data_IF_123505849748
#
_entry.id   IF_123505849748
#
_cell.length_a   1.000
_cell.length_b   1.000
_cell.length_c   1.000
_cell.angle_alpha   90.00
_cell.angle_beta   90.00
_cell.angle_gamma   90.00
#
_symmetry.space_group_name_H-M   'P 1'
#
loop_
_entity.id
_entity.type
_entity.pdbx_description
1 polymer ?
#
# COMPACT_ATOMS: atom_id res chain seq x y z
N UNK A 1 -21.55 -28.59 -10.58
CA UNK A 1 -22.13 -28.12 -12.03
C UNK A 1 -21.33 -28.82 -13.68
N UNK A 2 -21.86 -28.76 -14.62
CA UNK A 2 -21.33 -29.34 -15.59
C UNK A 2 -20.42 -28.51 -16.43
N UNK A 3 -19.27 -29.09 -17.02
CA UNK A 3 -18.38 -28.51 -18.12
C UNK A 3 -18.82 -27.40 -18.91
N UNK A 4 -19.94 -27.67 -19.50
CA UNK A 4 -20.62 -26.40 -20.12
C UNK A 4 -21.47 -25.35 -19.56
N UNK A 5 -22.26 -25.41 -18.41
CA UNK A 5 -22.45 -24.46 -17.18
C UNK A 5 -21.31 -23.94 -16.73
N UNK A 6 -20.16 -24.60 -16.63
CA UNK A 6 -18.75 -24.13 -15.57
C UNK A 6 -18.31 -22.70 -17.28
N UNK A 7 -18.19 -23.17 -18.24
CA UNK A 7 -17.42 -22.55 -19.37
C UNK A 7 -18.16 -20.94 -19.53
N UNK A 8 -19.36 -21.58 -19.80
CA UNK A 8 -20.75 -20.40 -20.19
C UNK A 8 -20.49 -19.49 -18.74
N UNK A 9 -19.99 -19.76 -17.32
CA UNK A 9 -19.91 -19.20 -16.48
C UNK A 9 -18.65 -18.12 -16.83
N UNK A 10 -17.66 -18.99 -16.67
CA UNK A 10 -16.15 -18.22 -17.35
C UNK A 10 -16.13 -17.40 -18.48
N UNK A 11 -17.05 -17.76 -19.37
CA UNK A 11 -17.14 -16.13 -20.39
C UNK A 11 -17.37 -15.10 -19.76
N UNK A 12 -18.61 -15.48 -19.24
CA UNK A 12 -19.37 -14.27 -18.32
C UNK A 12 -18.57 -13.50 -17.28
N UNK A 13 -17.44 -14.08 -17.00
CA UNK A 13 -17.03 -13.30 -15.54
C UNK A 13 -15.84 -12.30 -16.84
N UNK A 14 -15.81 -12.60 -18.17
CA UNK A 14 -14.49 -11.77 -18.67
C UNK A 14 -14.54 -10.24 -18.07
N UNK A 15 -14.79 -9.86 -18.02
CA UNK A 15 -15.11 -8.38 -17.79
C UNK A 15 -14.57 -8.09 -16.26
N UNK A 16 -15.02 -8.87 -15.73
CA UNK A 16 -15.07 -8.77 -14.18
C UNK A 16 -13.43 -9.31 -13.87
N UNK A 17 -12.97 -10.24 -14.05
CA UNK A 17 -11.53 -10.40 -14.18
C UNK A 17 -10.55 -9.52 -14.87
N UNK A 18 -10.81 -8.91 -16.04
CA UNK A 18 -10.33 -7.77 -16.76
C UNK A 18 -10.09 -6.40 -15.95
N UNK A 19 -11.61 -6.30 -15.28
CA UNK A 19 -11.28 -5.01 -14.56
C UNK A 19 -10.16 -5.28 -13.11
N UNK A 20 -10.45 -6.36 -12.91
CA UNK A 20 -9.58 -6.63 -11.24
C UNK A 20 -8.04 -6.94 -12.10
N UNK A 21 -7.95 -7.27 -13.06
CA UNK A 21 -6.53 -7.42 -13.58
C UNK A 21 -5.55 -5.81 -13.92
N UNK A 22 -6.71 -5.03 -14.66
CA UNK A 22 -6.38 -3.49 -14.78
C UNK A 22 -6.19 -2.94 -13.49
N UNK A 23 -7.06 -3.19 -12.25
CA UNK A 23 -6.85 -2.75 -11.01
C UNK A 23 -5.46 -2.81 -10.81
N UNK A 24 -5.01 -3.78 -10.64
CA UNK A 24 -3.43 -4.43 -9.92
C UNK A 24 -2.82 -3.93 -11.15
N UNK A 25 -2.62 -3.50 -12.43
CA UNK A 25 -1.70 -3.24 -13.04
C UNK A 25 -1.78 -1.54 -12.84
N UNK A 26 -2.90 -1.01 -12.61
CA UNK A 26 -2.71 0.67 -12.27
C UNK A 26 -2.16 1.02 -11.42
N UNK A 27 -2.50 -0.11 -10.01
CA UNK A 27 -1.45 0.31 -8.80
C UNK A 27 -0.18 0.13 -8.91
N UNK A 28 0.40 -0.73 -9.28
CA UNK A 28 1.56 -1.26 -9.98
C UNK A 28 2.73 0.15 -10.58
N UNK A 29 1.92 0.45 -11.77
CA UNK A 29 2.17 1.90 -12.40
C UNK A 29 2.54 2.86 -11.33
N UNK A 30 1.42 2.89 -10.95
CA UNK A 30 1.47 4.44 -9.64
C UNK A 30 2.39 4.08 -8.62
N UNK A 31 3.05 2.54 -8.07
CA UNK A 31 3.63 2.88 -7.51
C UNK A 31 5.07 3.52 -7.79
N UNK A 32 5.32 2.94 -9.17
CA UNK A 32 6.53 3.38 -9.99
C UNK A 32 6.54 4.73 -9.98
N UNK A 33 5.24 5.34 -10.60
CA UNK A 33 5.81 6.50 -10.49
C UNK A 33 5.64 7.42 -8.84
N UNK A 34 5.28 6.57 -8.01
CA UNK A 34 5.53 7.67 -6.78
C UNK A 34 6.65 7.54 -6.38
N UNK A 35 7.41 6.41 -5.99
CA UNK A 35 8.74 6.08 -6.06
C UNK A 35 9.44 6.75 -7.12
N UNK A 36 9.51 7.18 -8.35
CA UNK A 36 10.23 7.56 -9.03
C UNK A 36 10.29 9.74 -9.24
N UNK A 37 9.38 9.71 -8.22
CA UNK A 37 9.14 10.90 -7.82
C UNK A 37 9.74 11.62 -6.96
N UNK A 38 10.31 10.57 -5.95
CA UNK A 38 10.78 10.78 -5.22
C UNK A 38 12.17 10.09 -5.18
N UNK A 39 12.58 9.59 -6.52
CA UNK A 39 13.97 8.92 -6.67
C UNK A 39 15.26 9.17 -6.12
N UNK A 40 15.64 10.44 -5.43
CA UNK A 40 17.03 10.46 -4.91
C UNK A 40 16.91 10.66 -3.56
N UNK A 41 15.25 10.81 -3.09
CA UNK A 41 15.21 10.68 -1.64
C UNK A 41 15.17 9.28 -1.07
N UNK A 42 14.94 8.16 -1.91
CA UNK A 42 14.37 6.83 -1.81
C UNK A 42 15.77 5.97 -2.56
N UNK A 43 17.12 7.01 -3.00
CA UNK A 43 18.16 5.87 -3.37
C UNK A 43 18.65 5.10 -2.68
N UNK A 44 19.31 5.46 -1.35
CA UNK A 44 19.50 4.93 -0.46
C UNK A 44 18.85 3.45 0.02
N UNK A 45 17.63 3.42 0.31
CA UNK A 45 16.29 2.71 0.82
C UNK A 45 16.60 1.54 -0.43
N UNK A 46 16.70 1.61 -1.85
CA UNK A 46 17.27 1.28 -3.16
C UNK A 46 18.07 0.60 -2.90
N UNK A 47 18.96 1.00 -2.74
CA UNK A 47 20.43 0.23 -2.19
C UNK A 47 20.38 -0.84 -1.25
N UNK A 48 19.71 -0.62 -0.58
CA UNK A 48 19.91 -1.21 0.99
C UNK A 48 19.08 -2.56 0.83
N UNK A 49 17.75 -2.27 0.01
CA UNK A 49 16.84 -3.27 -0.56
C UNK A 49 17.59 -4.10 -1.69
N UNK A 50 18.45 -3.54 -2.82
CA UNK A 50 19.32 -4.47 -3.48
C UNK A 50 20.47 -5.31 -2.83
N UNK A 51 21.02 -4.69 -2.35
CA UNK A 51 22.23 -5.57 -1.15
C UNK A 51 21.52 -6.62 -0.27
N UNK A 52 20.58 -6.15 0.33
CA UNK A 52 19.60 -7.27 1.01
C UNK A 52 18.88 -8.38 -0.04
N UNK A 53 18.82 -8.01 -0.88
CA UNK A 53 18.31 -9.66 -2.12
C UNK A 53 19.60 -10.26 -2.77
N UNK A 54 20.67 -9.62 -2.32
CA UNK A 54 21.63 -10.05 -3.40
C UNK A 54 22.20 -11.05 -2.08
N UNK A 55 22.23 -10.62 -0.79
CA UNK A 55 22.97 -11.27 0.28
C UNK A 55 21.69 -12.69 0.83
N UNK A 56 20.80 -12.54 0.15
CA UNK A 56 19.96 -13.79 0.90
C UNK A 56 19.86 -14.50 -0.62
N UNK A 57 21.13 -14.37 -1.63
CA UNK A 57 20.81 -15.15 -3.23
C UNK A 57 19.44 -14.93 -3.68
N UNK A 58 18.60 -13.63 -3.66
CA UNK A 58 17.55 -13.61 -4.14
C UNK A 58 17.07 -12.72 -5.36
N UNK A 59 18.79 -11.75 -5.59
CA UNK A 59 18.77 -11.25 -7.01
C UNK A 59 20.05 -10.87 -7.31
N UNK A 60 20.81 -11.02 -8.99
CA UNK A 60 21.79 -10.62 -9.02
C UNK A 60 21.29 -9.46 -9.93
N UNK A 61 22.35 -8.10 -9.38
CA UNK A 61 21.92 -6.90 -10.05
C UNK A 61 22.22 -6.61 -11.43
N UNK A 62 23.27 -7.71 -11.88
CA UNK A 62 24.19 -7.72 -13.24
C UNK A 62 23.14 -7.94 -14.04
N UNK A 63 22.45 -9.14 -13.73
CA UNK A 63 21.91 -9.87 -14.51
C UNK A 63 20.41 -8.85 -14.76
N UNK A 64 20.17 -8.28 -13.70
CA UNK A 64 18.81 -7.38 -14.25
C UNK A 64 19.23 -6.04 -14.36
N UNK A 65 20.52 -5.87 -14.54
CA UNK A 65 20.96 -4.63 -15.07
C UNK A 65 20.61 -3.24 -14.17
N UNK A 66 20.55 -3.73 -12.82
CA UNK A 66 20.40 -3.14 -11.55
C UNK A 66 22.20 -2.21 -11.27
N UNK A 67 21.74 -1.20 -11.32
CA UNK A 67 23.55 -0.16 -10.76
C UNK A 67 24.15 -0.54 -9.88
N UNK A 68 25.65 -0.57 -10.12
CA UNK A 68 26.84 -0.84 -9.31
C UNK A 68 26.48 -0.31 -8.18
N UNK A 69 27.42 -0.42 -7.01
CA UNK A 69 27.68 0.08 -5.54
C UNK A 69 27.81 1.78 -6.15
N UNK A 70 29.05 1.48 -7.04
CA UNK A 70 29.68 2.82 -7.60
C UNK A 70 28.74 4.05 -8.25
N UNK A 71 28.11 3.06 -9.29
CA UNK A 71 27.23 3.78 -10.08
C UNK A 71 26.60 4.81 -8.95
N UNK A 72 25.64 3.46 -7.72
CA UNK A 72 24.57 4.12 -6.98
C UNK A 72 25.26 5.21 -6.45
N UNK A 73 27.22 5.26 -5.82
CA UNK A 73 27.46 6.38 -5.18
C UNK A 73 27.54 7.64 -6.11
N UNK A 74 27.40 8.00 -7.51
CA UNK A 74 27.86 8.72 -8.76
C UNK A 74 26.49 8.99 -8.88
N UNK A 75 25.19 8.32 -8.84
CA UNK A 75 23.69 8.97 -8.74
C UNK A 75 23.82 9.65 -7.70
N UNK A 76 23.83 9.51 -6.32
CA UNK A 76 23.73 10.37 -5.26
C UNK A 76 24.23 11.55 -4.93
N UNK A 77 25.79 11.43 -5.32
CA UNK A 77 25.92 12.73 -5.68
C UNK A 77 25.49 13.74 -6.72
N UNK A 78 25.19 12.93 -8.17
CA UNK A 78 23.89 14.03 -8.74
C UNK A 78 22.58 14.13 -8.39
N UNK A 79 22.19 14.21 -7.09
CA UNK A 79 20.86 13.79 -6.94
C UNK A 79 19.75 13.32 -7.50
N UNK A 80 20.29 12.15 -7.98
CA UNK A 80 19.91 11.45 -9.08
C UNK A 80 19.20 9.98 -8.37
N UNK A 81 18.06 8.87 -8.80
CA UNK A 81 17.56 7.81 -8.05
C UNK A 81 17.36 6.97 -8.76
N UNK A 82 16.99 5.91 -8.96
CA UNK A 82 16.70 4.74 -10.06
C UNK A 82 15.52 5.01 -11.00
N UNK A 83 15.76 4.76 -12.02
CA UNK A 83 14.85 5.02 -13.08
C UNK A 83 13.70 4.16 -12.97
N UNK A 84 12.56 4.06 -14.00
CA UNK A 84 11.57 3.54 -13.17
C UNK A 84 11.02 1.89 -13.89
N UNK A 85 11.89 1.32 -14.80
CA UNK A 85 12.67 0.31 -15.40
C UNK A 85 12.80 -0.67 -13.93
N UNK A 86 14.67 -0.27 -13.48
CA UNK A 86 15.13 -0.35 -12.21
C UNK A 86 13.92 -0.63 -11.43
N UNK A 87 13.33 0.75 -10.79
CA UNK A 87 12.15 0.90 -9.53
C UNK A 87 11.19 -0.78 -9.95
N UNK A 88 10.75 -0.65 -11.39
CA UNK A 88 10.11 -1.79 -11.36
C UNK A 88 10.42 -3.52 -11.46
N UNK A 89 12.06 -3.75 -11.74
CA UNK A 89 12.86 -4.56 -11.37
C UNK A 89 12.28 -5.34 -9.51
N UNK A 90 12.80 -3.84 -9.12
CA UNK A 90 13.06 -4.00 -7.24
C UNK A 90 11.60 -4.11 -7.11
N UNK A 91 10.34 -3.46 -7.81
CA UNK A 91 8.88 -4.00 -6.76
C UNK A 91 8.80 -5.67 -7.36
N UNK A 92 9.15 -6.29 -8.32
CA UNK A 92 9.06 -7.81 -8.77
C UNK A 92 9.61 -8.40 -7.60
N UNK A 93 11.22 -8.50 -7.07
CA UNK A 93 11.72 -9.02 -6.06
C UNK A 93 11.15 -8.63 -4.55
N UNK A 94 10.58 -7.63 -4.21
CA UNK A 94 10.33 -6.70 -3.29
C UNK A 94 8.61 -8.16 -2.99
N UNK A 95 8.34 -7.53 -4.43
CA UNK A 95 7.02 -8.88 -3.61
C UNK A 95 6.96 -10.30 -3.24
N UNK A 96 8.11 -10.78 -4.41
CA UNK A 96 8.49 -12.19 -3.92
C UNK A 96 9.27 -12.41 -2.75
N UNK A 97 9.80 -11.36 -2.23
CA UNK A 97 10.50 -11.70 -0.81
C UNK A 97 9.49 -11.34 0.44
N UNK A 98 8.62 -10.48 0.29
CA UNK A 98 7.82 -10.12 0.98
C UNK A 98 6.66 -11.48 1.14
N UNK A 99 6.19 -12.07 -0.38
CA UNK A 99 5.36 -13.44 0.11
C UNK A 99 5.79 -14.74 0.26
N UNK A 100 7.62 -14.40 0.18
CA UNK A 100 7.83 -15.58 1.04
C UNK A 100 8.38 -15.39 2.60
N UNK A 101 8.76 -14.07 2.90
CA UNK A 101 8.52 -13.95 4.13
C UNK A 101 7.04 -13.91 5.01
N UNK A 102 6.10 -14.54 4.33
CA UNK A 102 4.77 -14.36 4.93
C UNK A 102 4.56 -15.98 4.69
N UNK A 103 4.78 -16.54 4.00
CA UNK A 103 4.57 -18.13 3.58
C UNK A 103 3.87 -18.64 4.40
N UNK A 104 4.69 -19.22 5.40
CA UNK A 104 4.47 -20.00 6.76
C UNK A 104 3.99 -18.96 7.94
N UNK A 105 4.06 -18.00 8.03
CA UNK A 105 2.92 -17.04 8.68
C UNK A 105 1.87 -16.83 9.55
N UNK A 106 1.89 -17.53 10.75
CA UNK A 106 0.37 -17.48 10.79
C UNK A 106 -0.90 -16.30 10.71
N UNK A 107 -0.17 -14.90 10.88
CA UNK A 107 -0.84 -13.78 10.01
C UNK A 107 -1.66 -14.03 9.16
N UNK A 108 -1.72 -14.67 7.89
CA UNK A 108 -2.11 -14.86 6.72
C UNK A 108 -3.43 -15.84 6.91
N UNK A 109 -3.91 -16.83 8.36
CA UNK A 109 -4.89 -17.14 8.92
C UNK A 109 -5.71 -16.60 9.48
N UNK A 110 -5.35 -15.45 9.88
CA UNK A 110 -6.34 -14.49 10.69
C UNK A 110 -7.64 -14.47 9.83
N UNK A 111 -8.71 -13.91 10.71
CA UNK A 111 -10.18 -13.88 10.09
C UNK A 111 -10.24 -12.96 9.82
N UNK A 112 -9.32 -11.61 9.46
CA UNK A 112 -9.87 -10.27 9.46
C UNK A 112 -9.50 -10.13 8.06
N UNK A 113 -8.56 -11.43 7.02
CA UNK A 113 -8.28 -11.50 5.86
C UNK A 113 -9.58 -12.53 4.92
N UNK A 114 -10.27 -12.81 5.60
CA UNK A 114 -11.22 -13.33 4.66
C UNK A 114 -12.16 -12.28 3.37
N UNK A 115 -12.46 -11.23 4.02
CA UNK A 115 -12.91 -10.03 3.47
C UNK A 115 -11.84 -9.47 2.01
N UNK A 116 -10.52 -9.74 2.19
CA UNK A 116 -9.47 -9.64 1.43
C UNK A 116 -9.18 -10.84 0.19
N UNK A 117 -9.82 -12.16 1.07
CA UNK A 117 -9.99 -13.62 -0.03
C UNK A 117 -11.39 -13.31 -1.41
N UNK A 118 -12.39 -12.53 -0.08
CA UNK A 118 -13.53 -12.36 -1.40
C UNK A 118 -13.30 -11.36 -2.01
N UNK A 119 -12.54 -10.74 -2.01
CA UNK A 119 -12.26 -9.76 -3.15
C UNK A 119 -11.19 -9.46 -4.12
N UNK A 120 -10.36 -11.30 -3.57
CA UNK A 120 -9.27 -11.33 -4.93
C UNK A 120 -10.82 -11.94 -5.70
N UNK A 121 -12.16 -12.65 -5.86
CA UNK A 121 -12.84 -13.46 -7.11
C UNK A 121 -13.62 -12.52 -7.53
N UNK A 122 -14.09 -12.62 -8.84
CA UNK A 122 -15.07 -11.67 -9.36
C UNK A 122 -16.39 -12.03 -9.12
N UNK A 123 -16.93 -10.56 -9.19
CA UNK A 123 -18.23 -10.60 -8.00
C UNK A 123 -19.16 -11.63 -8.60
N UNK A 124 -19.60 -12.36 -9.61
CA UNK A 124 -20.27 -13.50 -10.07
C UNK A 124 -20.07 -14.49 -8.97
N UNK A 125 -18.72 -14.64 -8.78
CA UNK A 125 -18.26 -15.81 -7.99
C UNK A 125 -18.60 -15.43 -6.88
N UNK A 126 -18.27 -14.51 -5.99
CA UNK A 126 -18.58 -14.51 -4.82
C UNK A 126 -20.24 -14.14 -4.20
N UNK A 127 -21.05 -14.26 -5.45
CA UNK A 127 -22.71 -14.28 -4.85
C UNK A 127 -22.52 -15.41 -5.53
N UNK A 128 -22.06 -16.39 -6.09
CA UNK A 128 -22.59 -17.90 -6.76
C UNK A 128 -21.51 -18.89 -5.84
N UNK A 129 -20.77 -18.85 -5.02
CA UNK A 129 -19.70 -19.32 -4.42
C UNK A 129 -19.65 -18.89 -2.94
N UNK A 130 -19.88 -18.23 -2.53
CA UNK A 130 -20.00 -17.26 -1.28
C UNK A 130 -19.38 -18.63 -0.35
N UNK A 131 -20.01 -19.79 -0.31
CA UNK A 131 -19.84 -20.73 1.04
C UNK A 131 -18.46 -21.62 0.57
N UNK A 132 -17.96 -22.03 -0.86
CA UNK A 132 -17.19 -22.19 -1.13
C UNK A 132 -15.60 -21.71 -0.81
N UNK A 133 -15.62 -19.98 -1.68
CA UNK A 133 -14.63 -19.24 -1.29
C UNK A 133 -14.02 -19.66 0.33
N UNK A 134 -14.70 -19.44 0.67
CA UNK A 134 -13.49 -19.49 2.16
C UNK A 134 -13.41 -20.98 2.50
N UNK A 135 -13.34 -22.33 1.61
CA UNK A 135 -13.30 -23.83 1.53
C UNK A 135 -11.89 -23.72 0.72
N UNK A 136 -11.50 -22.60 0.01
CA UNK A 136 -10.40 -22.89 -1.25
C UNK A 136 -9.24 -23.72 -0.61
N UNK A 137 -9.05 -24.28 -1.91
CA UNK A 137 -7.32 -24.92 -1.41
C UNK A 137 -6.64 -24.25 -1.29
N UNK A 138 -6.12 -23.03 -2.36
CA UNK A 138 -5.13 -22.06 -2.61
C UNK A 138 -5.47 -20.98 -1.56
N UNK A 139 -6.83 -20.81 -0.48
CA UNK A 139 -7.01 -19.65 0.66
C UNK A 139 -5.66 -18.64 1.05
N UNK A 140 -5.39 -19.21 1.64
CA UNK A 140 -3.59 -19.11 1.85
C UNK A 140 -3.02 -18.46 1.41
N UNK A 141 -2.57 -19.17 -0.22
CA UNK A 141 -1.63 -18.64 -1.55
C UNK A 141 -2.32 -17.23 -1.62
N UNK A 142 -3.34 -17.29 -1.79
CA UNK A 142 -4.19 -16.19 -2.62
C UNK A 142 -4.70 -15.07 -1.46
N UNK A 143 -4.58 -14.87 0.53
CA UNK A 143 -4.47 -14.10 0.90
C UNK A 143 -2.73 -13.16 1.19
N UNK A 144 -2.32 -14.03 0.93
CA UNK A 144 -0.76 -13.70 0.65
C UNK A 144 -0.65 -12.68 -0.62
N UNK A 145 -0.81 -13.45 -1.79
CA UNK A 145 -0.75 -12.72 -2.70
C UNK A 145 -1.30 -11.39 -2.40
N UNK A 146 -2.65 -11.38 -1.86
CA UNK A 146 -3.42 -10.03 -1.75
C UNK A 146 -2.82 -9.18 -0.94
N UNK A 147 -2.10 -9.22 0.20
CA UNK A 147 -1.62 -8.60 1.34
C UNK A 147 -0.11 -8.34 0.82
N UNK A 148 0.74 -9.19 -0.10
CA UNK A 148 1.44 -8.28 -0.40
C UNK A 148 1.44 -7.15 -1.61
N UNK A 149 0.33 -7.29 -2.40
CA UNK A 149 0.19 -6.31 -3.45
C UNK A 149 -0.17 -5.10 -3.08
N UNK A 150 -1.26 -5.35 -1.67
CA UNK A 150 -2.27 -4.06 -1.07
C UNK A 150 -0.68 -3.45 -0.30
N UNK A 151 0.48 -4.15 0.41
CA UNK A 151 1.40 -3.56 0.83
C UNK A 151 2.57 -2.99 0.16
N UNK A 152 3.18 -3.59 -0.85
CA UNK A 152 4.13 -3.17 -1.94
C UNK A 152 3.36 -2.24 -3.01
N UNK A 153 2.27 -2.11 -3.32
CA UNK A 153 1.69 -1.38 -4.48
C UNK A 153 1.53 0.02 -3.24
N UNK A 154 1.67 -0.02 -2.01
CA UNK A 154 0.78 1.41 -1.48
C UNK A 154 1.87 1.74 -0.63
N UNK A 155 2.94 1.40 -0.46
CA UNK A 155 3.91 1.51 0.84
C UNK A 155 5.60 1.24 -0.38
N UNK A 156 5.59 0.68 -1.29
CA UNK A 156 6.79 0.94 -1.59
C UNK A 156 7.19 -0.70 -1.63
N UNK A 157 8.54 -0.64 -2.60
CA UNK A 157 9.52 -2.15 -2.96
C UNK A 157 10.19 -1.87 -0.88
N UNK A 158 10.38 -1.04 -0.67
CA UNK A 158 11.50 -0.91 0.44
C UNK A 158 10.63 -0.92 1.94
N UNK A 159 9.98 -0.50 2.28
CA UNK A 159 8.82 -0.60 3.09
C UNK A 159 8.94 -2.05 4.15
N UNK A 160 8.84 -2.98 3.82
CA UNK A 160 8.32 -4.36 4.63
C UNK A 160 10.19 -4.14 5.17
N UNK A 161 10.75 -4.19 4.30
CA UNK A 161 12.37 -4.61 4.65
C UNK A 161 12.76 -3.19 5.74
N UNK A 162 12.46 -2.28 5.73
CA UNK A 162 12.88 -0.94 6.21
C UNK A 162 12.16 -0.82 8.05
N UNK A 163 11.01 -1.53 7.71
CA UNK A 163 10.35 -1.32 8.90
C UNK A 163 10.48 -2.50 9.92
N UNK A 164 11.09 -3.68 9.72
CA UNK A 164 11.56 -5.22 9.83
C UNK A 164 12.77 -4.70 10.35
N UNK A 165 13.92 -4.10 9.91
CA UNK A 165 15.28 -3.69 10.09
C UNK A 165 15.06 -2.77 11.66
N UNK A 166 14.45 -1.61 11.26
CA UNK A 166 13.91 -0.23 12.45
C UNK A 166 13.43 -0.84 13.66
N UNK A 167 12.30 -2.39 13.64
CA UNK A 167 11.56 -2.14 14.97
C UNK A 167 12.09 -3.30 15.25
N UNK A 168 12.96 -4.38 14.55
CA UNK A 168 13.20 -5.59 15.09
C UNK A 168 11.96 -6.55 15.15
N UNK A 169 10.76 -6.12 14.62
CA UNK A 169 9.73 -6.88 14.99
C UNK A 169 9.08 -7.91 13.37
N UNK A 170 8.71 -8.93 13.31
CA UNK A 170 7.93 -10.14 12.41
C UNK A 170 7.64 -9.30 11.29
N UNK A 171 7.54 -10.50 10.02
CA UNK A 171 6.99 -9.54 8.94
C UNK A 171 5.45 -9.66 9.30
N UNK A 172 4.93 -10.36 9.64
CA UNK A 172 3.63 -11.15 10.41
C UNK A 172 3.31 -9.78 11.48
N UNK A 173 3.85 -8.84 12.25
CA UNK A 173 3.28 -8.11 12.79
C UNK A 173 2.99 -6.71 12.27
N UNK A 174 4.07 -6.31 11.44
CA UNK A 174 4.32 -5.20 10.43
C UNK A 174 3.35 -5.31 9.91
N UNK A 175 2.81 -6.45 8.68
CA UNK A 175 1.13 -6.86 8.31
C UNK A 175 0.52 -6.09 9.23
N UNK A 176 0.18 -6.82 10.61
CA UNK A 176 -1.10 -6.73 11.13
C UNK A 176 -0.85 -5.27 11.42
N UNK A 177 0.16 -4.66 12.03
CA UNK A 177 0.20 -2.97 12.08
C UNK A 177 -0.32 -2.28 10.83
N UNK A 178 0.19 -2.50 9.99
CA UNK A 178 -0.12 -1.86 7.92
C UNK A 178 -1.71 -2.19 8.03
N UNK A 179 -2.06 -3.30 7.93
CA UNK A 179 -3.37 -3.35 7.97
C UNK A 179 -4.83 -2.82 9.20
N UNK A 180 -4.22 -2.57 10.42
CA UNK A 180 -4.58 -1.80 11.38
C UNK A 180 -4.68 -0.22 11.13
N UNK A 181 -3.45 0.52 10.53
CA UNK A 181 -3.08 1.60 10.24
C UNK A 181 -3.95 1.97 8.82
N UNK A 182 -4.50 1.01 7.86
CA UNK A 182 -5.17 1.29 6.95
C UNK A 182 -6.49 1.30 7.31
N UNK A 183 -7.10 0.58 8.23
CA UNK A 183 -8.15 0.82 8.70
C UNK A 183 -8.70 1.69 9.67
N UNK A 184 -8.07 1.78 10.44
CA UNK A 184 -8.09 2.85 11.30
C UNK A 184 -8.64 4.33 10.64
N UNK A 185 -7.23 4.90 9.43
CA UNK A 185 -7.15 5.63 9.04
C UNK A 185 -8.13 5.91 7.39
N UNK A 186 -8.86 5.28 7.55
CA UNK A 186 -9.63 4.76 6.30
C UNK A 186 -9.03 5.04 4.98
N UNK A 187 -8.29 4.31 4.68
CA UNK A 187 -6.69 4.80 3.55
C UNK A 187 -7.49 4.10 2.28
N UNK A 188 -8.53 3.44 2.46
CA UNK A 188 -9.21 3.02 1.13
C UNK A 188 -9.79 3.53 0.14
N UNK A 189 -11.10 4.31 1.07
CA UNK A 189 -11.72 5.81 0.68
C UNK A 189 -10.95 6.51 -0.07
N UNK A 190 -9.56 7.05 0.93
CA UNK A 190 -8.80 8.16 0.53
C UNK A 190 -8.21 7.84 -0.59
N UNK A 191 -7.55 6.43 -0.77
CA UNK A 191 -6.73 6.38 -1.78
C UNK A 191 -7.98 6.10 -3.41
N UNK A 192 -9.21 5.76 -3.37
CA UNK A 192 -10.18 5.72 -4.46
C UNK A 192 -10.43 7.48 -4.37
N UNK A 193 -10.74 8.18 -3.52
CA UNK A 193 -11.08 9.68 -4.23
C UNK A 193 -9.82 10.42 -4.78
N UNK A 194 -8.35 10.35 -4.16
CA UNK A 194 -7.57 10.42 -4.76
C UNK A 194 -7.17 10.19 -6.48
N UNK A 195 -7.49 9.23 -6.37
CA UNK A 195 -7.91 8.37 -8.02
C UNK A 195 -8.87 8.15 -8.92
N UNK A 196 -10.04 8.99 -8.28
CA UNK A 196 -11.24 9.75 -8.75
C UNK A 196 -10.76 11.00 -9.76
N UNK A 197 -9.62 11.27 -9.60
CA UNK A 197 -9.20 12.68 -9.86
C UNK A 197 -8.32 12.29 -10.72
N UNK A 198 -7.53 11.31 -11.42
CA UNK A 198 -7.16 10.86 -12.72
C UNK A 198 -7.47 11.89 -13.67
N UNK A 199 -6.54 12.12 -14.48
CA UNK A 199 -6.95 13.17 -16.01
C UNK A 199 -7.74 14.21 -15.49
N UNK A 200 -8.18 14.58 -13.94
CA UNK A 200 -9.09 16.07 -13.54
C UNK A 200 -7.79 16.58 -12.79
N UNK A 201 -6.76 16.35 -12.55
CA UNK A 201 -5.92 17.51 -12.34
C UNK A 201 -4.40 17.17 -12.30
N UNK A 202 -3.67 17.91 -12.62
CA UNK A 202 -2.06 17.67 -12.83
C UNK A 202 -1.49 16.59 -12.05
N UNK A 203 -1.21 15.53 -12.77
CA UNK A 203 -0.38 14.64 -12.24
C UNK A 203 0.68 14.39 -11.03
N UNK A 204 1.50 15.72 -11.01
CA UNK A 204 2.36 15.82 -9.85
C UNK A 204 1.54 16.27 -8.93
N UNK A 205 0.49 16.72 -8.66
CA UNK A 205 -0.31 17.09 -7.75
C UNK A 205 -1.16 15.78 -7.18
N UNK A 206 -1.59 15.32 -7.74
CA UNK A 206 -2.13 13.81 -7.48
C UNK A 206 -0.79 13.10 -7.11
N UNK A 207 0.47 12.69 -7.22
CA UNK A 207 1.62 11.92 -6.77
C UNK A 207 1.66 12.43 -5.36
N UNK A 208 1.22 13.57 -5.31
CA UNK A 208 2.25 14.35 -4.09
C UNK A 208 0.73 13.86 -3.33
N UNK A 209 -0.33 14.04 -3.47
CA UNK A 209 -1.21 13.59 -2.75
C UNK A 209 -0.86 12.46 -2.40
N UNK A 210 -0.97 11.39 -3.02
CA UNK A 210 -0.70 10.07 -3.02
C UNK A 210 0.59 9.56 -2.03
N UNK A 211 1.24 10.84 -2.24
CA UNK A 211 2.94 10.51 -1.07
C UNK A 211 2.35 10.71 0.43
N UNK A 212 1.67 11.73 0.63
CA UNK A 212 1.03 12.26 1.90
C UNK A 212 0.74 10.87 2.72
N UNK A 213 -0.64 10.59 1.69
CA UNK A 213 -1.31 8.94 2.40
C UNK A 213 -0.12 7.90 2.75
N UNK A 214 0.50 7.79 1.79
CA UNK A 214 1.62 7.15 2.42
C UNK A 214 2.34 7.25 3.53
N UNK A 215 2.89 8.56 3.98
CA UNK A 215 3.42 8.75 4.84
C UNK A 215 2.77 8.71 5.88
N UNK A 216 1.06 9.16 5.95
CA UNK A 216 0.22 8.78 7.20
C UNK A 216 0.41 7.26 7.55
N UNK A 217 0.31 6.14 6.16
CA UNK A 217 0.36 4.89 6.98
C UNK A 217 1.48 4.72 7.03
N UNK A 218 2.75 5.20 6.85
CA UNK A 218 3.97 4.85 7.20
C UNK A 218 4.01 5.34 8.81
N UNK A 219 3.17 6.13 9.18
CA UNK A 219 3.84 6.38 10.71
C UNK A 219 2.76 5.72 11.45
N UNK A 220 1.24 5.65 10.54
CA UNK A 220 0.05 4.77 11.41
C UNK A 220 0.90 3.38 11.66
N UNK A 221 2.03 2.67 10.53
CA UNK A 221 2.21 1.52 10.83
C UNK A 221 3.33 1.33 11.98
N UNK A 222 4.09 1.99 11.69
CA UNK A 222 5.38 2.40 13.17
C UNK A 222 4.79 2.91 14.27
N UNK A 223 3.78 3.36 14.25
CA UNK A 223 2.93 4.02 15.64
C UNK A 223 2.47 2.27 16.27
N UNK A 224 1.69 1.67 15.48
CA UNK A 224 1.26 0.49 15.73
C UNK A 224 2.13 -0.39 16.44
N UNK A 225 3.25 -0.51 15.81
CA UNK A 225 4.66 -1.26 16.45
C UNK A 225 5.08 -0.94 17.65
N UNK A 226 4.81 0.33 17.89
CA UNK A 226 5.80 0.48 18.89
C UNK A 226 4.81 1.07 20.34
N UNK A 227 3.20 0.41 20.07
CA UNK A 227 2.46 0.95 21.10
C UNK A 227 1.69 0.05 21.36
N UNK A 228 1.49 -1.29 20.91
CA UNK A 228 0.83 -2.06 20.87
C UNK A 228 2.05 -3.86 21.24
N UNK A 229 1.75 -4.51 21.97
CA UNK A 229 2.63 -5.69 22.04
C UNK A 229 2.43 -6.64 20.66
N UNK A 230 3.23 -7.40 20.42
CA UNK A 230 3.38 -8.31 18.81
C UNK A 230 2.04 -9.04 19.27
N UNK A 231 1.70 -9.29 18.09
CA UNK A 231 0.53 -10.58 17.79
C UNK A 231 -0.54 -9.77 18.32
N UNK A 232 -1.52 -8.98 18.78
CA UNK A 232 -2.26 -7.99 18.76
C UNK A 232 -3.54 -7.92 17.74
N UNK A 233 -5.05 -8.20 17.83
CA UNK A 233 -5.94 -8.36 17.44
C UNK A 233 -5.95 -7.42 16.34
N UNK A 234 -6.23 -7.57 15.18
CA UNK A 234 -6.21 -6.63 14.09
C UNK A 234 -7.59 -6.12 14.34
N UNK A 235 -9.02 -7.00 14.13
CA UNK A 235 -10.11 -6.29 14.53
C UNK A 235 -10.30 -5.43 15.81
N UNK A 236 -10.38 -5.79 16.64
CA UNK A 236 -10.44 -5.60 18.55
C UNK A 236 -9.25 -4.20 18.48
N UNK A 237 -8.24 -3.78 17.84
CA UNK A 237 -7.56 -2.71 17.76
C UNK A 237 -8.29 -2.03 16.67
N UNK A 238 -8.70 -2.15 15.71
CA UNK A 238 -9.64 -1.03 14.67
C UNK A 238 -10.83 -0.44 15.40
N UNK A 239 -11.30 -1.54 15.93
CA UNK A 239 -12.77 -0.89 16.62
C UNK A 239 -12.50 -0.12 17.85
N UNK A 240 -11.56 -0.20 18.58
CA UNK A 240 -10.86 0.43 19.53
C UNK A 240 -10.38 1.80 19.31
N UNK A 241 -9.95 2.10 17.92
CA UNK A 241 -8.98 3.39 17.45
C UNK A 241 -9.85 4.38 16.45
N UNK A 242 -10.68 3.26 15.37
CA UNK A 242 -11.09 4.07 14.36
C UNK A 242 -12.44 5.03 14.86
N UNK A 243 -13.08 5.14 15.47
CA UNK A 243 -14.17 6.22 16.32
C UNK A 243 -13.60 6.94 16.50
N UNK A 244 -12.47 7.19 17.81
CA UNK A 244 -11.82 8.37 18.10
C UNK A 244 -10.76 9.12 16.95
N UNK A 245 -10.46 8.65 16.30
CA UNK A 245 -9.44 8.98 14.89
C UNK A 245 -10.61 9.48 14.45
N UNK A 246 -11.74 8.74 13.64
CA UNK A 246 -12.76 9.70 13.05
C UNK A 246 -12.89 10.77 14.05
N UNK A 247 -13.36 11.16 15.03
CA UNK A 247 -14.06 12.16 15.98
C UNK A 247 -12.60 13.37 15.58
N UNK A 248 -11.54 12.62 16.26
CA UNK A 248 -10.65 13.86 16.34
C UNK A 248 -10.48 14.40 14.75
N UNK A 249 -10.43 13.38 13.63
CA UNK A 249 -10.67 14.67 12.24
C UNK A 249 -11.68 15.00 12.06
N UNK A 250 -12.76 14.92 12.53
CA UNK A 250 -14.01 15.87 12.19
C UNK A 250 -14.02 16.98 13.30
N UNK A 251 -12.88 17.30 14.22
CA UNK A 251 -13.23 18.25 15.25
C UNK A 251 -11.39 18.49 15.16
N UNK A 252 -10.59 18.42 14.32
CA UNK A 252 -8.72 18.61 14.29
C UNK A 252 -8.97 20.58 14.50
N UNK A 253 -9.52 20.63 12.95
CA UNK A 253 -9.52 22.54 12.89
C UNK A 253 -10.14 23.14 14.25
N UNK A 254 -10.72 22.42 15.13
CA UNK A 254 -11.20 23.07 16.67
C UNK A 254 -10.43 22.97 17.79
N UNK A 255 -9.89 21.93 17.47
CA UNK A 255 -8.34 21.48 18.10
C UNK A 255 -7.50 22.18 18.31
N UNK A 256 -6.83 22.50 17.07
CA UNK A 256 -5.70 23.90 16.86
C UNK A 256 -5.13 24.41 17.39
N UNK A 257 -4.68 25.31 17.57
CA UNK A 257 -3.50 26.65 18.15
C UNK A 257 -4.48 27.41 16.57
N UNK A 258 -5.00 28.64 16.97
CA UNK A 258 -5.32 29.80 15.85
C UNK A 258 -4.27 29.69 14.64
N UNK A 259 -3.21 29.66 14.65
CA UNK A 259 -2.13 29.81 13.72
C UNK A 259 -2.79 28.10 13.23
N UNK A 260 -2.29 27.52 13.43
CA UNK A 260 -2.07 25.85 13.04
C UNK A 260 -3.36 26.05 12.20
N UNK A 261 -4.52 26.91 12.83
CA UNK A 261 -5.92 26.37 11.88
C UNK A 261 -5.51 27.23 10.95
N UNK A 262 -5.29 28.38 11.04
CA UNK A 262 -5.44 29.02 9.62
C UNK A 262 -4.47 28.74 8.16
N UNK A 263 -3.29 28.02 9.23
CA UNK A 263 -2.20 26.98 8.10
C UNK A 263 -2.88 25.71 7.05
N UNK A 264 -3.95 25.50 8.25
CA UNK A 264 -4.69 24.63 7.65
C UNK A 264 -5.40 24.96 6.72
N UNK A 265 -6.48 26.26 7.02
CA UNK A 265 -7.29 26.49 6.05
C UNK A 265 -6.28 26.99 4.74
N UNK A 266 -5.37 27.82 4.91
CA UNK A 266 -4.48 28.28 3.80
C UNK A 266 -4.45 27.01 2.86
N UNK A 267 -3.69 25.76 3.40
CA UNK A 267 -3.42 24.38 2.83
C UNK A 267 -5.08 24.02 2.00
N UNK A 268 -6.30 23.78 2.73
CA UNK A 268 -7.34 23.54 2.39
C UNK A 268 -7.77 24.51 0.68
N UNK A 269 -7.52 25.76 1.21
CA UNK A 269 -8.06 27.01 0.14
C UNK A 269 -6.65 26.15 -1.41
N UNK A 270 -5.71 26.40 -0.80
CA UNK A 270 -4.48 26.15 -1.79
C UNK A 270 -4.99 24.78 -2.89
N UNK A 271 -5.32 23.28 -2.03
CA UNK A 271 -5.93 22.24 -2.63
C UNK A 271 -7.23 22.57 -3.35
N UNK A 272 -8.11 23.26 -2.70
CA UNK A 272 -9.20 23.59 -3.18
C UNK A 272 -9.06 24.18 -4.67
N UNK A 273 -8.18 25.43 -4.78
CA UNK A 273 -7.98 26.18 -6.06
C UNK A 273 -6.97 25.11 -7.03
N UNK A 274 -6.57 24.45 -7.01
CA UNK A 274 -5.75 22.87 -7.64
C UNK A 274 -6.74 21.91 -8.00
N UNK A 275 -8.08 22.15 -7.77
CA UNK A 275 -9.35 21.34 -8.28
C UNK A 275 -9.42 20.37 -7.62
N UNK A 276 -9.10 20.06 -6.33
CA UNK A 276 -9.35 18.78 -5.06
C UNK A 276 -10.56 19.20 -4.59
N UNK A 277 -11.77 18.45 -4.55
CA UNK A 277 -12.53 18.65 -4.14
C UNK A 277 -12.78 18.87 -2.77
N UNK A 278 -13.86 19.87 -2.09
CA UNK A 278 -13.21 20.28 -0.24
C UNK A 278 -13.26 19.02 0.50
N UNK A 279 -13.97 17.90 0.75
CA UNK A 279 -14.68 17.00 1.60
C UNK A 279 -12.75 16.06 1.48
N UNK A 280 -11.80 16.36 0.37
CA UNK A 280 -10.57 15.15 0.22
C UNK A 280 -9.68 16.40 0.71
N UNK A 281 -9.77 17.81 -0.01
CA UNK A 281 -8.60 18.72 0.53
C UNK A 281 -8.88 18.91 1.74
N UNK A 282 -9.81 19.02 2.93
CA UNK A 282 -9.90 19.08 4.50
C UNK A 282 -8.40 17.84 5.03
N UNK A 283 -9.23 16.69 4.39
CA UNK A 283 -8.83 15.47 4.61
C UNK A 283 -7.33 15.61 4.18
N UNK A 284 -6.86 15.88 3.55
CA UNK A 284 -5.45 15.78 3.67
C UNK A 284 -4.68 16.70 3.99
N UNK A 285 -5.60 18.33 4.13
CA UNK A 285 -4.60 19.28 4.92
C UNK A 285 -4.38 18.72 6.76
N UNK A 286 -5.87 17.74 6.62
CA UNK A 286 -5.83 17.48 8.20
C UNK A 286 -4.45 16.30 8.41
N UNK A 287 -4.51 15.72 7.35
CA UNK A 287 -3.44 14.85 7.56
C UNK A 287 -1.54 14.85 7.57
N UNK A 288 -1.74 16.15 7.02
CA UNK A 288 -0.09 16.53 6.88
C UNK A 288 0.25 17.15 7.76
N UNK A 289 1.88 16.93 8.42
CA UNK A 289 2.75 17.64 8.98
C UNK A 289 2.68 19.51 8.47
#
# INVERSE_FOLDING_TARGET
>A
MTAKQRNQLLAKMTDDVAALVLRNNYQQTQTISIEQSRAPELLESHARLIRGLERRGRLDRAVEFLPSDEALAERDQAHQGLTRPEIAVLLSYAKSAVYQALHDDPVLDESYFKGDLERYFPERLRERCASAIPQHRLRREIIGTVVVNSLVNRGGPHFLVEVVEETSESAGDVIRAYVTARQVYGMRELWDSIEALDAKIPAKLQIGLLTEVHHLLEHGTLWFLRTRQPGFEIMGTVDGFAPGVRELAANIERLLAPEDAAALQQRVGALGAAGVPAALAQRMASSAR
#
